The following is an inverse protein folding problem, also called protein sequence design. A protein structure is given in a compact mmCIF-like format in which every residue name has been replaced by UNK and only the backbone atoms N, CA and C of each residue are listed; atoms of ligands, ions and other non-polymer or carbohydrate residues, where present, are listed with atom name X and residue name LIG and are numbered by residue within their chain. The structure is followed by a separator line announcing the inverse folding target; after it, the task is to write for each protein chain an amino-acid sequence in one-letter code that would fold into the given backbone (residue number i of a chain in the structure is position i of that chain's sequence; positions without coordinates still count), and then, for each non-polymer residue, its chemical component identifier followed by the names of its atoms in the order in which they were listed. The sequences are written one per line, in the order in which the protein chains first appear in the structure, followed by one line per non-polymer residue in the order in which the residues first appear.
data_IF_027702635456
#
_entry.id   IF_027702635456
#
_cell.length_a   1.000
_cell.length_b   1.000
_cell.length_c   1.000
_cell.angle_alpha   90.00
_cell.angle_beta   90.00
_cell.angle_gamma   90.00
#
_symmetry.space_group_name_H-M   'P 1'
#
loop_
_entity.id
_entity.type
_entity.pdbx_description
1 polymer ?
#
# COMPACT_ATOMS: atom_id res chain seq x y z
N UNK A 1 -25.62 -2.02 -1.74
CA UNK A 1 -25.73 -0.58 -3.19
C UNK A 1 -27.31 -0.78 -3.25
N UNK A 2 -27.59 0.35 -4.28
CA UNK A 2 -29.13 0.40 -4.92
C UNK A 2 -28.51 0.89 -6.37
N UNK A 3 -28.95 0.21 -7.56
CA UNK A 3 -29.09 0.53 -8.88
C UNK A 3 -29.80 1.61 -9.34
N UNK A 4 -29.87 2.31 -10.03
CA UNK A 4 -30.70 3.78 -10.74
C UNK A 4 -31.30 2.91 -11.94
N UNK A 5 -32.29 3.59 -12.57
CA UNK A 5 -32.72 2.67 -13.90
C UNK A 5 -32.01 2.82 -14.72
N UNK A 6 -30.91 3.61 -14.80
CA UNK A 6 -29.35 3.76 -15.94
C UNK A 6 -28.65 2.34 -15.62
N UNK A 7 -28.60 1.48 -14.34
CA UNK A 7 -27.73 0.44 -14.29
C UNK A 7 -26.62 1.04 -13.46
N UNK A 8 -26.52 2.82 -12.77
CA UNK A 8 -25.56 2.75 -12.12
C UNK A 8 -25.69 2.53 -10.46
N UNK A 9 -24.72 2.34 -9.85
CA UNK A 9 -24.56 1.44 -8.48
C UNK A 9 -24.65 2.73 -7.51
N UNK A 10 -24.95 3.04 -6.88
CA UNK A 10 -24.93 3.91 -5.57
C UNK A 10 -25.32 3.58 -4.28
N UNK A 11 -24.81 4.29 -3.25
CA UNK A 11 -24.72 4.13 -1.79
C UNK A 11 -25.79 4.65 -1.30
N UNK A 12 -26.82 3.49 -0.25
CA UNK A 12 -28.20 3.60 0.24
C UNK A 12 -27.41 3.67 1.70
N UNK A 13 -28.07 4.79 2.07
CA UNK A 13 -28.13 4.39 3.68
C UNK A 13 -29.06 2.89 4.48
N UNK A 14 -28.30 2.45 4.96
CA UNK A 14 -29.09 1.27 5.89
C UNK A 14 -29.11 1.11 7.18
N UNK A 15 -30.30 0.49 7.70
CA UNK A 15 -30.16 0.36 9.21
C UNK A 15 -28.58 -1.05 9.05
N UNK A 16 -28.02 -1.32 10.33
CA UNK A 16 -27.02 -2.15 10.81
C UNK A 16 -27.32 -3.15 11.52
N UNK A 17 -27.51 -4.36 11.11
CA UNK A 17 -27.43 -5.05 12.37
C UNK A 17 -25.97 -5.59 12.86
N UNK A 18 -25.86 -5.65 14.03
CA UNK A 18 -24.22 -5.85 14.78
C UNK A 18 -23.69 -6.85 14.53
N UNK A 19 -24.78 -8.09 14.66
CA UNK A 19 -24.66 -9.25 14.77
C UNK A 19 -24.05 -10.12 13.31
N UNK A 20 -24.52 -9.09 12.08
CA UNK A 20 -24.10 -9.69 10.68
C UNK A 20 -22.84 -9.57 10.52
N UNK A 21 -22.07 -8.78 11.32
CA UNK A 21 -21.01 -8.22 10.94
C UNK A 21 -19.76 -8.53 12.04
N UNK A 22 -20.09 -8.72 13.18
CA UNK A 22 -18.85 -8.97 13.87
C UNK A 22 -19.03 -10.65 14.32
N UNK A 23 -17.47 -10.96 13.77
CA UNK A 23 -17.17 -12.82 13.84
C UNK A 23 -16.46 -13.29 15.20
N UNK A 24 -16.57 -14.21 15.91
CA UNK A 24 -16.27 -14.39 16.53
C UNK A 24 -15.76 -16.36 16.68
N UNK A 25 -14.89 -16.54 15.47
CA UNK A 25 -14.52 -17.98 15.50
C UNK A 25 -13.96 -18.73 16.98
N UNK A 26 -14.53 -19.66 16.93
CA UNK A 26 -14.46 -21.06 17.79
C UNK A 26 -12.78 -21.76 17.46
N UNK A 27 -12.02 -21.38 17.99
CA UNK A 27 -10.66 -22.52 17.98
C UNK A 27 -10.66 -23.97 19.16
N UNK A 28 -10.13 -24.66 19.24
CA UNK A 28 -9.70 -25.70 19.97
C UNK A 28 -9.28 -25.19 21.29
N UNK A 29 -9.74 -25.39 22.38
CA UNK A 29 -9.19 -24.88 23.74
C UNK A 29 -8.05 -25.36 24.16
N UNK A 30 -6.89 -25.06 25.02
CA UNK A 30 -5.86 -25.18 25.74
C UNK A 30 -4.60 -25.86 25.24
N UNK A 31 -4.72 -25.42 23.70
CA UNK A 31 -3.70 -24.76 22.57
C UNK A 31 -2.11 -24.10 23.30
N UNK A 32 -1.59 -24.48 22.37
CA UNK A 32 -0.04 -23.25 22.83
C UNK A 32 0.09 -22.16 21.88
N UNK A 33 0.11 -21.07 22.44
CA UNK A 33 0.51 -19.74 21.09
C UNK A 33 0.84 -20.47 19.92
N UNK A 34 1.98 -21.17 20.08
CA UNK A 34 2.23 -21.39 18.18
C UNK A 34 1.87 -22.36 17.70
N UNK A 35 0.39 -22.93 18.34
CA UNK A 35 -0.63 -23.71 17.44
C UNK A 35 -1.55 -22.63 17.43
N UNK A 36 -1.88 -21.80 18.17
CA UNK A 36 -2.75 -20.62 17.79
C UNK A 36 -2.28 -19.35 16.84
N UNK A 37 -0.97 -19.42 16.34
CA UNK A 37 -1.05 -18.76 14.86
C UNK A 37 -1.22 -19.58 14.40
N UNK A 38 -0.67 -20.70 13.75
CA UNK A 38 -0.98 -21.22 12.95
C UNK A 38 -2.89 -21.55 12.62
N UNK A 39 -3.32 -21.33 13.54
CA UNK A 39 -5.16 -21.06 13.34
C UNK A 39 -5.41 -20.05 13.20
N UNK A 40 -4.57 -18.69 13.35
CA UNK A 40 -4.95 -17.28 13.24
C UNK A 40 -4.46 -17.05 11.85
N UNK A 41 -3.11 -18.00 11.15
CA UNK A 41 -2.72 -17.76 9.69
C UNK A 41 -3.73 -18.06 8.95
N UNK A 42 -4.06 -19.58 9.58
CA UNK A 42 -5.26 -20.70 8.34
C UNK A 42 -6.66 -19.74 8.09
N UNK A 43 -7.02 -18.99 9.35
CA UNK A 43 -8.25 -17.94 9.43
C UNK A 43 -8.04 -17.01 8.81
N UNK A 44 -6.77 -15.98 8.57
CA UNK A 44 -6.67 -15.07 7.98
C UNK A 44 -6.74 -15.19 6.08
N UNK A 45 -6.20 -16.17 5.90
CA UNK A 45 -5.89 -17.14 4.60
C UNK A 45 -7.53 -17.28 4.26
N UNK A 46 -8.12 -18.04 4.90
CA UNK A 46 -9.77 -18.38 4.64
C UNK A 46 -10.46 -16.86 4.58
N UNK A 47 -10.61 -16.34 5.39
CA UNK A 47 -11.45 -14.81 5.25
C UNK A 47 -10.94 -13.99 4.30
N UNK A 48 -9.36 -14.43 3.93
CA UNK A 48 -8.95 -13.25 2.40
C UNK A 48 -9.52 -13.68 1.22
N UNK A 49 -9.86 -14.98 1.17
CA UNK A 49 -10.76 -15.27 0.28
C UNK A 49 -12.25 -15.28 0.11
N UNK A 50 -12.64 -15.19 1.37
CA UNK A 50 -14.34 -15.00 1.38
C UNK A 50 -15.06 -13.26 0.95
N UNK A 51 -15.72 -14.04 -0.10
CA UNK A 51 -16.33 -12.27 -0.41
C UNK A 51 -17.16 -11.63 0.90
N UNK A 52 -17.53 -10.65 0.82
CA UNK A 52 -18.11 -9.91 1.48
C UNK A 52 -19.72 -9.82 1.07
N UNK A 53 -20.87 -10.20 1.96
CA UNK A 53 -21.78 -10.21 1.05
C UNK A 53 -22.57 -8.73 0.65
N UNK A 54 -22.87 -8.45 -0.43
CA UNK A 54 -23.62 -7.64 -1.35
C UNK A 54 -25.13 -6.82 -0.64
N UNK A 55 -25.76 -7.62 0.15
CA UNK A 55 -27.19 -7.10 0.63
C UNK A 55 -26.88 -6.61 2.03
N UNK A 56 -25.49 -6.75 2.26
CA UNK A 56 -25.18 -5.33 3.73
C UNK A 56 -24.04 -4.80 3.37
N UNK A 57 -23.95 -3.58 4.39
CA UNK A 57 -22.70 -2.96 4.38
C UNK A 57 -21.45 -4.08 4.45
N UNK A 58 -20.27 -3.31 3.17
CA UNK A 58 -18.89 -3.92 3.08
C UNK A 58 -18.00 -4.06 3.99
N UNK A 59 -18.22 -4.28 5.56
CA UNK A 59 -17.08 -4.17 6.76
C UNK A 59 -17.54 -5.83 7.22
N UNK A 60 -16.57 -6.53 7.87
CA UNK A 60 -16.66 -7.04 8.97
C UNK A 60 -15.68 -6.94 10.14
N UNK A 61 -15.99 -7.08 11.23
CA UNK A 61 -14.98 -7.51 12.31
C UNK A 61 -14.79 -8.81 12.69
N UNK A 62 -12.99 -9.19 12.91
CA UNK A 62 -13.01 -10.80 13.45
C UNK A 62 -12.55 -10.26 14.84
N UNK A 63 -12.83 -11.31 16.12
CA UNK A 63 -12.14 -11.01 17.24
C UNK A 63 -11.94 -12.20 17.69
N UNK A 64 -10.75 -12.22 17.43
CA UNK A 64 -10.11 -13.83 17.75
C UNK A 64 -9.41 -13.51 19.40
N UNK A 65 -9.86 -14.09 20.04
CA UNK A 65 -10.18 -14.00 21.73
C UNK A 65 -9.24 -15.21 22.21
N UNK A 66 -7.77 -15.69 21.51
CA UNK A 66 -6.60 -16.96 21.99
C UNK A 66 -5.78 -15.77 21.77
N UNK A 67 -4.72 -16.44 22.96
CA UNK A 67 -3.25 -15.66 23.17
C UNK A 67 -2.69 -16.14 21.72
N UNK A 68 -1.65 -15.54 20.43
CA UNK A 68 -0.72 -16.40 20.02
C UNK A 68 0.77 -15.46 20.39
N UNK A 69 1.44 -16.25 19.92
CA UNK A 69 3.18 -15.93 20.24
C UNK A 69 3.26 -14.20 20.30
N UNK A 70 2.64 -13.42 19.84
CA UNK A 70 2.41 -12.19 19.29
C UNK A 70 1.39 -11.46 20.22
N UNK A 71 0.50 -11.65 20.26
CA UNK A 71 -0.65 -10.81 21.35
C UNK A 71 -2.02 -11.61 22.27
N UNK A 72 -2.35 -11.15 23.18
CA UNK A 72 -3.29 -11.92 23.82
C UNK A 72 -4.57 -11.85 23.15
N UNK A 73 -5.31 -11.76 22.20
CA UNK A 73 -5.52 -11.37 21.13
C UNK A 73 -6.08 -10.14 20.08
N UNK A 74 -6.47 -11.05 19.02
CA UNK A 74 -5.94 -10.36 17.88
C UNK A 74 -7.71 -9.55 17.34
N UNK A 75 -7.55 -8.64 16.66
CA UNK A 75 -8.90 -7.93 15.93
C UNK A 75 -8.64 -7.46 14.22
N UNK A 76 -9.23 -8.14 13.51
CA UNK A 76 -8.78 -8.01 12.13
C UNK A 76 -10.36 -7.37 11.47
N UNK A 77 -9.93 -6.39 10.69
CA UNK A 77 -11.10 -5.58 10.06
C UNK A 77 -11.04 -5.94 8.78
N UNK A 78 -11.82 -6.64 7.95
CA UNK A 78 -12.10 -6.73 6.46
C UNK A 78 -13.37 -5.85 6.18
N UNK A 79 -12.69 -4.87 5.22
CA UNK A 79 -12.83 -3.37 4.40
C UNK A 79 -14.05 -3.90 2.73
N UNK A 80 -14.25 -3.68 2.21
CA UNK A 80 -14.33 -3.67 0.87
C UNK A 80 -13.85 -2.36 -0.09
N UNK A 81 -12.81 -2.61 -0.51
CA UNK A 81 -11.84 -1.31 -1.36
C UNK A 81 -12.84 -0.22 -1.73
N UNK A 82 -14.03 -0.61 -2.41
CA UNK A 82 -15.12 0.58 -2.63
C UNK A 82 -15.65 1.19 -1.87
N UNK A 83 -15.07 1.51 -0.71
CA UNK A 83 -15.39 2.17 0.56
C UNK A 83 -14.13 3.39 0.72
N UNK A 84 -13.36 2.75 0.60
CA UNK A 84 -12.11 4.07 -0.05
C UNK A 84 -11.08 3.54 0.01
N UNK A 85 -9.87 4.52 -0.01
CA UNK A 85 -8.61 4.11 -0.41
C UNK A 85 -7.71 3.54 0.86
N UNK A 86 -6.68 2.91 0.81
CA UNK A 86 -5.71 2.79 1.83
C UNK A 86 -5.55 3.25 3.00
N UNK A 87 -5.34 4.68 2.53
CA UNK A 87 -5.68 6.06 3.31
C UNK A 87 -6.77 6.04 4.44
N UNK A 88 -8.12 6.28 3.11
CA UNK A 88 -9.20 6.59 4.14
C UNK A 88 -9.78 5.61 4.91
N UNK A 89 -9.10 4.01 4.76
CA UNK A 89 -9.79 2.92 5.68
C UNK A 89 -8.68 2.87 6.67
N UNK A 90 -7.26 3.23 6.21
CA UNK A 90 -6.43 3.45 7.95
C UNK A 90 -7.20 4.44 8.30
N UNK A 91 -7.29 5.93 7.79
CA UNK A 91 -7.70 7.16 8.69
C UNK A 91 -9.52 6.77 9.70
N UNK A 92 -10.22 6.10 8.97
CA UNK A 92 -11.35 5.73 9.65
C UNK A 92 -10.95 4.06 10.86
N UNK A 93 -10.10 3.16 10.50
CA UNK A 93 -9.52 2.53 11.66
C UNK A 93 -9.06 3.32 13.03
N UNK A 94 -8.19 4.60 12.48
CA UNK A 94 -7.39 5.31 13.35
C UNK A 94 -8.50 6.24 14.05
N UNK A 95 -9.58 6.40 13.81
CA UNK A 95 -10.32 7.42 14.14
C UNK A 95 -11.05 6.19 15.34
N UNK A 96 -11.36 5.43 15.80
CA UNK A 96 -11.61 4.26 16.50
C UNK A 96 -10.40 4.26 17.63
N UNK A 97 -9.55 4.69 17.80
CA UNK A 97 -8.20 4.37 17.92
C UNK A 97 -7.82 5.20 19.09
N UNK A 98 -7.36 5.72 20.32
CA UNK A 98 -7.40 6.08 21.19
C UNK A 98 -5.69 6.11 21.89
N UNK A 99 -4.83 7.60 22.10
CA UNK A 99 -3.57 7.08 22.45
C UNK A 99 -3.66 5.87 23.88
N UNK A 100 -3.04 5.02 24.27
CA UNK A 100 -2.60 4.24 25.51
C UNK A 100 -2.16 4.98 26.83
N UNK A 101 -1.58 6.44 26.57
CA UNK A 101 -0.52 6.72 27.85
C UNK A 101 -2.11 8.16 28.05
N UNK A 102 -2.60 8.65 27.32
CA UNK A 102 -3.88 9.48 27.31
C UNK A 102 -4.80 10.15 26.10
N UNK A 103 -5.58 9.49 26.27
CA UNK A 103 -6.92 9.38 25.42
C UNK A 103 -7.75 10.54 24.99
N UNK A 104 -7.01 11.38 25.50
CA UNK A 104 -7.79 13.10 25.41
C UNK A 104 -6.83 13.57 23.81
N UNK A 105 -5.57 13.05 24.02
CA UNK A 105 -4.82 13.86 23.19
C UNK A 105 -4.50 12.49 21.67
N UNK A 106 -4.98 13.60 20.79
CA UNK A 106 -5.03 13.15 19.36
C UNK A 106 -3.39 12.01 19.19
N UNK A 107 -3.90 11.42 18.41
CA UNK A 107 -2.57 10.38 17.70
C UNK A 107 -1.62 11.64 17.18
N UNK A 108 -0.25 11.19 17.06
CA UNK A 108 0.56 11.89 15.91
C UNK A 108 1.02 11.41 15.39
N UNK A 109 1.85 11.59 14.31
CA UNK A 109 2.38 11.22 12.96
C UNK A 109 4.01 12.19 13.14
N UNK A 110 5.05 11.24 12.22
CA UNK A 110 5.74 11.60 11.84
C UNK A 110 5.67 12.66 10.87
N UNK A 111 6.43 14.13 11.14
CA UNK A 111 6.24 15.07 10.09
C UNK A 111 6.93 14.55 8.82
N UNK A 112 6.52 14.57 7.75
CA UNK A 112 6.95 15.26 6.31
C UNK A 112 7.85 16.33 6.28
N UNK A 113 8.89 16.36 6.74
CA UNK A 113 10.06 17.25 6.74
C UNK A 113 11.05 16.69 5.36
N UNK A 114 10.01 17.59 4.79
CA UNK A 114 10.83 17.55 3.43
C UNK A 114 12.11 18.79 3.95
N UNK A 115 13.29 18.36 3.83
CA UNK A 115 14.68 19.49 3.76
C UNK A 115 14.76 19.94 2.49
N UNK A 116 13.67 20.82 2.18
CA UNK A 116 13.53 21.90 1.38
C UNK A 116 14.57 22.84 2.51
N UNK A 117 15.59 22.95 1.88
CA UNK A 117 16.59 24.29 2.50
C UNK A 117 15.69 25.63 2.02
N UNK A 118 15.00 26.27 3.30
CA UNK A 118 14.70 27.57 3.04
C UNK A 118 15.53 28.92 1.97
N UNK A 119 16.68 28.10 1.69
CA UNK A 119 17.30 29.26 1.18
C UNK A 119 16.93 29.20 -0.86
N UNK A 120 16.07 29.46 -0.89
CA UNK A 120 15.30 29.98 -2.45
C UNK A 120 14.85 31.09 -1.86
N UNK A 121 15.06 32.32 -1.48
CA UNK A 121 14.95 33.28 -1.51
C UNK A 121 14.49 33.94 -3.12
N UNK A 122 13.90 33.98 -3.82
CA UNK A 122 13.59 34.38 -5.02
C UNK A 122 13.91 35.81 -5.20
N UNK A 123 15.40 35.43 -5.72
CA UNK A 123 15.61 37.23 -5.74
C UNK A 123 16.14 36.97 -7.43
N UNK A 124 15.17 37.21 -8.23
CA UNK A 124 15.21 37.06 -9.53
C UNK A 124 16.45 37.29 -10.42
N UNK A 125 16.80 35.82 -11.42
CA UNK A 125 17.53 36.19 -12.33
C UNK A 125 18.08 34.49 -12.87
N UNK A 126 17.50 34.61 -14.35
CA UNK A 126 17.97 33.37 -15.16
C UNK A 126 16.77 32.07 -15.47
N UNK A 127 15.95 32.82 -16.32
CA UNK A 127 14.70 31.67 -16.80
C UNK A 127 15.79 30.65 -17.84
N UNK A 128 16.75 31.18 -18.36
CA UNK A 128 17.70 30.57 -19.27
C UNK A 128 18.33 29.52 -18.69
N UNK A 129 18.93 29.27 -17.54
CA UNK A 129 19.65 28.48 -17.52
C UNK A 129 18.92 26.88 -16.78
N UNK A 130 17.63 26.63 -16.98
CA UNK A 130 17.26 25.29 -16.85
C UNK A 130 16.55 24.45 -17.85
N UNK A 131 16.94 25.24 -19.13
CA UNK A 131 15.93 24.85 -20.06
C UNK A 131 16.67 23.11 -20.50
N UNK A 132 17.49 22.65 -20.41
CA UNK A 132 17.74 20.98 -20.57
C UNK A 132 17.00 20.40 -19.62
N UNK A 133 17.27 21.32 -18.29
CA UNK A 133 16.62 20.13 -17.29
C UNK A 133 14.79 20.29 -17.50
N UNK A 134 14.23 21.05 -17.95
CA UNK A 134 12.71 21.12 -18.34
C UNK A 134 12.80 20.34 -19.50
N UNK A 135 13.04 20.41 -20.44
CA UNK A 135 13.64 19.27 -21.55
C UNK A 135 13.84 18.17 -21.03
N UNK A 136 14.51 17.57 -20.59
CA UNK A 136 14.76 15.91 -19.82
C UNK A 136 13.57 15.87 -18.86
N UNK A 137 12.84 16.66 -18.23
CA UNK A 137 12.04 16.13 -17.24
C UNK A 137 10.67 16.09 -18.24
N UNK A 138 10.43 16.69 -19.02
CA UNK A 138 9.14 16.53 -19.99
C UNK A 138 9.34 14.93 -20.56
N UNK A 139 10.75 15.15 -21.30
CA UNK A 139 11.32 13.86 -21.76
C UNK A 139 11.08 12.64 -21.22
N UNK A 140 11.26 12.48 -19.94
CA UNK A 140 11.01 11.62 -18.66
C UNK A 140 9.75 11.86 -18.74
N UNK A 141 8.64 12.60 -18.58
CA UNK A 141 7.37 12.35 -18.02
C UNK A 141 6.83 12.02 -19.43
N UNK A 142 7.18 12.22 -20.65
CA UNK A 142 6.43 11.51 -21.81
C UNK A 142 6.66 9.71 -21.81
N UNK A 143 7.89 9.86 -21.59
CA UNK A 143 8.60 8.10 -21.67
C UNK A 143 8.09 7.63 -20.60
N UNK A 144 7.67 8.19 -19.15
CA UNK A 144 7.34 7.41 -17.77
C UNK A 144 6.09 7.38 -18.03
N UNK A 145 4.93 8.28 -18.58
CA UNK A 145 3.88 7.90 -18.96
C UNK A 145 3.30 6.98 -19.64
N UNK A 146 3.92 7.18 -21.35
CA UNK A 146 3.76 6.49 -22.18
C UNK A 146 4.36 5.04 -21.79
N UNK A 147 4.85 4.62 -21.14
CA UNK A 147 5.51 3.15 -20.62
C UNK A 147 4.30 2.91 -19.49
N UNK A 148 3.72 3.79 -18.82
CA UNK A 148 2.92 3.34 -17.83
C UNK A 148 1.49 3.16 -18.52
N UNK A 149 1.23 4.02 -19.56
CA UNK A 149 0.41 3.67 -20.66
C UNK A 149 -0.01 1.82 -20.93
N UNK A 150 1.27 2.20 -21.84
CA UNK A 150 1.85 0.88 -22.65
C UNK A 150 1.96 -0.53 -21.60
N UNK A 151 2.33 -0.54 -20.41
CA UNK A 151 2.48 -1.37 -18.98
C UNK A 151 0.80 -1.62 -18.58
N UNK A 152 0.03 -0.88 -18.46
CA UNK A 152 -1.24 -0.82 -18.06
C UNK A 152 -2.35 -1.40 -19.41
N UNK A 153 -1.69 -1.96 -20.23
CA UNK A 153 -2.81 -2.10 -21.48
C UNK A 153 -2.47 -3.08 -21.99
N UNK A 154 -0.97 -3.68 -22.46
CA UNK A 154 -0.18 -4.25 -23.35
C UNK A 154 0.57 -4.85 -23.21
N UNK A 155 1.13 -4.31 -22.32
CA UNK A 155 2.93 -5.16 -21.93
C UNK A 155 2.91 -5.77 -20.32
N UNK A 156 2.54 -6.88 -20.68
CA UNK A 156 2.40 -8.10 -18.85
C UNK A 156 3.89 -8.41 -19.16
N UNK A 157 4.56 -8.73 -17.79
CA UNK A 157 5.73 -8.95 -16.80
C UNK A 157 5.87 -10.30 -17.42
N UNK A 158 6.77 -10.96 -17.19
CA UNK A 158 7.10 -12.33 -17.45
C UNK A 158 6.76 -13.04 -16.36
N UNK A 159 6.11 -14.47 -17.04
CA UNK A 159 6.02 -15.11 -15.58
C UNK A 159 7.12 -15.80 -14.75
N UNK A 160 7.01 -15.46 -13.50
CA UNK A 160 8.41 -15.61 -13.01
C UNK A 160 7.82 -16.23 -11.20
N UNK A 161 8.13 -16.47 -10.26
CA UNK A 161 8.22 -16.79 -8.77
C UNK A 161 7.18 -16.29 -8.10
N UNK A 162 6.99 -14.74 -8.96
CA UNK A 162 6.35 -13.57 -7.70
C UNK A 162 5.41 -13.31 -9.26
N UNK A 163 5.07 -13.94 -10.23
CA UNK A 163 3.76 -13.36 -10.90
C UNK A 163 3.58 -14.80 -11.55
N UNK A 164 2.35 -15.65 -11.14
CA UNK A 164 1.82 -16.65 -12.02
C UNK A 164 2.02 -16.29 -13.59
N UNK A 165 0.98 -15.49 -13.89
CA UNK A 165 0.23 -14.83 -15.13
C UNK A 165 -1.05 -15.61 -15.32
N UNK A 166 -1.15 -16.38 -15.07
CA UNK A 166 -2.60 -17.23 -15.09
C UNK A 166 -3.66 -16.46 -15.20
N UNK A 167 -4.72 -16.35 -15.06
CA UNK A 167 -6.83 -15.59 -14.75
C UNK A 167 -6.51 -16.58 -13.91
N UNK A 168 -7.69 -15.44 -12.97
CA UNK A 168 -7.81 -15.53 -11.53
C UNK A 168 -7.37 -16.26 -10.52
N UNK A 169 -6.03 -15.41 -10.36
CA UNK A 169 -5.23 -15.43 -9.50
C UNK A 169 -5.96 -14.58 -8.23
N UNK A 170 -7.06 -13.88 -8.09
CA UNK A 170 -7.58 -12.80 -7.61
C UNK A 170 -8.42 -14.13 -6.56
N UNK A 171 -8.91 -15.36 -6.98
CA UNK A 171 -9.38 -16.47 -6.82
C UNK A 171 -8.53 -17.78 -6.12
N UNK A 172 -7.15 -17.85 -6.09
CA UNK A 172 -6.89 -18.78 -5.49
C UNK A 172 -6.36 -18.53 -3.93
N UNK A 173 -5.43 -19.40 -3.63
CA UNK A 173 -5.83 -19.43 -2.20
C UNK A 173 -4.66 -18.32 -1.58
N UNK A 174 -4.50 -17.89 -0.50
CA UNK A 174 -4.11 -16.36 -0.15
C UNK A 174 -3.25 -17.26 1.04
N UNK A 175 -1.65 -16.89 0.71
CA UNK A 175 -0.86 -16.95 2.29
C UNK A 175 -0.44 -15.61 3.09
N UNK A 176 -0.71 -15.31 4.10
CA UNK A 176 -0.29 -14.07 4.65
C UNK A 176 0.74 -14.08 5.82
N UNK A 177 1.57 -13.42 5.14
CA UNK A 177 3.00 -13.43 6.35
C UNK A 177 3.44 -12.35 6.71
N UNK A 178 4.04 -12.44 7.92
CA UNK A 178 4.75 -10.72 8.13
C UNK A 178 5.88 -10.77 9.29
N UNK A 179 6.33 -9.42 8.54
CA UNK A 179 7.94 -9.32 9.13
C UNK A 179 7.90 -8.24 9.88
N UNK A 180 8.95 -7.76 10.68
CA UNK A 180 9.22 -6.34 11.28
C UNK A 180 10.70 -5.74 11.33
N UNK A 181 10.48 -4.59 10.86
CA UNK A 181 11.69 -4.19 10.56
C UNK A 181 12.22 -2.99 11.67
N UNK A 182 13.38 -2.39 12.49
CA UNK A 182 13.38 -1.09 13.42
C UNK A 182 13.37 -0.55 12.19
N UNK A 183 12.68 1.10 12.68
CA UNK A 183 12.31 1.84 11.78
C UNK A 183 14.06 2.72 12.48
N UNK A 184 14.58 2.70 13.34
CA UNK A 184 15.49 2.80 13.80
C UNK A 184 17.09 2.94 12.44
N UNK A 185 16.89 1.37 12.46
CA UNK A 185 18.22 1.19 11.55
C UNK A 185 17.71 1.59 10.20
N UNK A 186 16.60 1.11 9.64
CA UNK A 186 15.66 1.95 8.38
C UNK A 186 16.56 3.74 8.56
N UNK A 187 16.24 4.39 9.38
CA UNK A 187 16.80 5.88 9.39
C UNK A 187 18.44 6.09 9.75
N UNK A 188 18.68 4.95 10.20
CA UNK A 188 20.22 5.24 10.03
C UNK A 188 20.98 5.12 8.70
N UNK A 189 20.10 3.91 7.83
CA UNK A 189 20.80 3.63 6.61
C UNK A 189 19.98 4.83 5.80
N UNK A 190 19.16 5.62 5.94
CA UNK A 190 18.37 6.62 5.34
C UNK A 190 19.86 8.29 5.27
N UNK A 191 19.89 8.06 6.34
CA UNK A 191 21.73 8.81 6.74
C UNK A 191 22.52 8.75 6.31
N UNK A 192 22.83 7.89 6.12
CA UNK A 192 24.48 7.43 5.76
C UNK A 192 24.67 7.65 4.71
N UNK A 193 23.35 6.92 3.84
CA UNK A 193 23.63 7.07 2.31
C UNK A 193 22.63 8.70 1.70
N UNK A 194 22.03 9.79 2.52
CA UNK A 194 21.39 10.91 1.94
C UNK A 194 19.83 10.34 1.12
N UNK A 195 19.24 9.40 1.36
CA UNK A 195 18.31 8.92 0.62
C UNK A 195 17.02 9.24 1.47
N UNK A 196 15.95 8.84 1.28
CA UNK A 196 14.24 8.83 2.05
C UNK A 196 14.29 7.17 2.82
N UNK A 197 13.45 7.15 3.45
CA UNK A 197 12.97 6.26 4.22
C UNK A 197 12.19 4.92 2.97
N UNK A 198 11.57 5.48 2.13
CA UNK A 198 10.49 4.56 1.42
C UNK A 198 12.49 4.37 0.00
N UNK A 199 12.89 4.57 0.09
CA UNK A 199 14.05 4.24 -1.10
C UNK A 199 14.53 3.02 -0.32
N UNK A 200 14.69 3.37 1.43
CA UNK A 200 15.74 1.73 1.37
C UNK A 200 14.91 0.82 1.77
N UNK A 201 13.43 1.03 2.29
CA UNK A 201 12.47 0.19 1.78
C UNK A 201 12.38 -0.90 0.81
N UNK A 202 12.00 0.29 -0.33
CA UNK A 202 12.01 -0.06 -1.87
C UNK A 202 13.07 -1.06 -2.02
N UNK A 203 14.72 -0.38 -1.78
CA UNK A 203 15.85 -1.21 -2.08
C UNK A 203 15.64 -3.03 -1.09
N UNK A 204 15.66 -2.76 -0.08
CA UNK A 204 15.37 -3.74 0.78
C UNK A 204 14.41 -5.06 -0.04
N UNK A 205 13.17 -4.58 -0.60
CA UNK A 205 12.28 -5.43 -1.04
C UNK A 205 12.39 -5.70 -2.13
N UNK A 206 12.84 -4.56 -3.30
CA UNK A 206 13.61 -5.22 -4.62
C UNK A 206 14.72 -6.85 -4.13
N UNK A 207 15.50 -6.40 -3.35
CA UNK A 207 16.82 -7.09 -3.50
C UNK A 207 16.38 -8.75 -2.33
N UNK A 208 15.74 -8.45 -1.56
CA UNK A 208 14.42 -9.37 -1.06
C UNK A 208 13.69 -10.72 -2.11
N UNK A 209 13.03 -9.82 -2.50
CA UNK A 209 12.33 -10.18 -4.00
C UNK A 209 12.83 -11.00 -4.86
N UNK A 210 14.46 -10.37 -5.10
CA UNK A 210 15.39 -11.62 -6.25
C UNK A 210 15.67 -12.03 -5.80
N UNK A 211 16.46 -12.31 -4.25
CA UNK A 211 17.24 -13.48 -3.49
C UNK A 211 15.79 -14.63 -3.43
N UNK A 212 14.46 -14.44 -3.64
CA UNK A 212 13.49 -15.14 -3.07
C UNK A 212 13.18 -15.78 -4.64
N UNK A 213 13.18 -15.10 -5.45
CA UNK A 213 13.33 -15.83 -7.02
C UNK A 213 14.58 -16.78 -7.16
N UNK A 214 15.48 -16.37 -6.93
CA UNK A 214 16.69 -17.09 -7.74
C UNK A 214 16.85 -18.45 -6.50
N UNK A 215 16.41 -18.25 -4.88
CA UNK A 215 16.71 -19.84 -4.47
C UNK A 215 15.09 -20.58 -4.83
N UNK A 216 14.37 -20.44 -5.56
CA UNK A 216 13.26 -20.82 -5.60
C UNK A 216 13.10 -21.44 -6.91
N UNK A 217 14.16 -20.98 -8.00
CA UNK A 217 14.82 -21.80 -8.95
C UNK A 217 16.11 -22.14 -9.35
N UNK A 218 16.89 -22.13 -8.22
CA UNK A 218 18.16 -22.50 -8.47
C UNK A 218 19.28 -21.88 -9.40
N UNK A 219 18.87 -21.24 -10.25
CA UNK A 219 19.34 -20.11 -11.51
C UNK A 219 19.41 -18.42 -10.98
N UNK A 220 20.42 -17.51 -11.56
CA UNK A 220 20.37 -16.40 -11.07
C UNK A 220 18.95 -16.09 -12.42
N UNK A 221 17.99 -15.21 -11.87
CA UNK A 221 16.75 -14.94 -12.40
C UNK A 221 16.59 -13.42 -12.58
N UNK A 222 16.54 -13.19 -13.84
CA UNK A 222 16.32 -12.10 -14.07
C UNK A 222 15.19 -11.43 -14.50
N UNK A 223 13.98 -12.03 -14.61
CA UNK A 223 12.77 -12.17 -15.29
C UNK A 223 12.26 -10.91 -14.91
N UNK A 224 11.75 -10.04 -16.33
CA UNK A 224 11.57 -8.93 -16.29
C UNK A 224 10.45 -8.70 -15.53
N UNK A 225 10.33 -8.15 -14.28
CA UNK A 225 9.74 -7.37 -13.10
C UNK A 225 9.45 -6.31 -12.68
N UNK A 226 8.29 -5.61 -12.69
CA UNK A 226 7.88 -4.67 -12.25
C UNK A 226 6.78 -4.97 -11.12
N UNK A 227 7.56 -3.59 -10.08
CA UNK A 227 6.59 -3.80 -8.64
C UNK A 227 5.39 -2.05 -9.21
N UNK A 228 4.55 -2.55 -9.19
CA UNK A 228 3.38 -1.22 -8.97
C UNK A 228 3.38 -0.39 -7.58
N UNK A 229 4.27 0.73 -7.69
CA UNK A 229 4.53 1.16 -6.22
C UNK A 229 2.73 2.10 -6.07
N UNK A 230 1.78 1.92 -5.03
CA UNK A 230 0.87 2.82 -4.86
C UNK A 230 1.11 4.48 -4.28
N UNK A 231 1.19 5.18 -4.56
CA UNK A 231 0.74 6.85 -4.30
C UNK A 231 -0.69 7.46 -3.98
N UNK A 232 -0.98 7.85 -2.77
CA UNK A 232 -1.83 8.58 -2.18
C UNK A 232 -1.65 9.60 -2.79
N UNK A 233 -2.52 10.27 -3.95
CA UNK A 233 -2.63 11.31 -4.47
C UNK A 233 -2.69 12.92 -3.89
N UNK A 234 -3.68 12.98 -2.90
CA UNK A 234 -3.98 13.66 -1.90
C UNK A 234 -2.80 14.50 -1.22
N UNK A 235 -2.14 15.71 -1.62
CA UNK A 235 -0.97 16.28 -1.61
C UNK A 235 -1.02 17.21 -0.18
N UNK A 236 -0.77 15.64 0.74
CA UNK A 236 -0.58 15.26 2.64
C UNK A 236 0.65 15.70 2.52
N UNK A 237 0.88 17.09 3.61
CA UNK A 237 2.07 16.75 4.55
C UNK A 237 2.60 16.33 6.15
N UNK A 238 0.63 16.54 6.76
CA UNK A 238 0.88 15.79 7.64
C UNK A 238 -0.69 14.95 7.33
N UNK A 239 -0.87 14.01 8.03
CA UNK A 239 -1.86 12.95 8.30
C UNK A 239 -3.41 13.80 8.59
N UNK A 240 -4.49 13.42 7.96
CA UNK A 240 -5.81 14.01 7.88
C UNK A 240 -6.74 13.50 8.35
N UNK A 241 -7.06 13.34 9.66
CA UNK A 241 -8.69 12.94 10.00
C UNK A 241 -10.03 12.36 9.29
N UNK A 242 -10.94 11.83 9.31
CA UNK A 242 -11.83 11.48 8.72
C UNK A 242 -12.94 12.60 8.86
N UNK A 243 -12.89 13.00 10.43
CA UNK A 243 -13.68 14.39 10.12
C UNK A 243 -13.22 15.74 9.32
N UNK A 244 -12.18 16.18 9.39
CA UNK A 244 -11.55 16.89 8.28
C UNK A 244 -11.53 16.92 6.97
N UNK A 245 -11.58 15.12 6.40
CA UNK A 245 -12.03 14.84 5.16
C UNK A 245 -13.76 14.91 4.86
N UNK A 246 -14.33 15.36 5.86
CA UNK A 246 -15.75 15.41 5.53
C UNK A 246 -15.82 16.83 5.92
N UNK A 247 -15.49 18.05 5.70
CA UNK A 247 -15.48 19.62 5.79
C UNK A 247 -15.91 19.54 4.89
N UNK A 248 -17.02 20.86 4.61
CA UNK A 248 -17.64 21.34 3.35
C UNK A 248 -15.98 22.36 2.93
N UNK A 249 -16.05 21.64 1.81
CA UNK A 249 -14.84 22.15 0.31
C UNK A 249 -13.60 21.91 1.15
N UNK A 250 -13.69 20.94 1.88
CA UNK A 250 -12.25 19.79 1.75
C UNK A 250 -11.34 20.12 1.06
N UNK A 251 -10.20 20.35 0.80
CA UNK A 251 -9.11 20.06 -0.63
C UNK A 251 -8.81 18.64 -0.75
N UNK A 252 -9.23 18.15 0.38
CA UNK A 252 -8.59 16.34 0.62
C UNK A 252 -10.10 15.80 1.28
N UNK A 253 -10.55 15.14 -0.28
CA UNK A 253 -11.96 14.15 0.42
C UNK A 253 -12.09 12.53 0.68
N UNK A 254 -13.11 11.96 1.60
CA UNK A 254 -12.65 10.86 1.41
C UNK A 254 -12.96 10.01 0.60
N UNK A 255 -12.77 8.69 0.09
CA UNK A 255 -12.88 7.96 -1.06
C UNK A 255 -11.69 7.44 -1.80
N UNK A 256 -11.59 7.28 -2.88
CA UNK A 256 -10.58 6.97 -3.99
C UNK A 256 -9.19 7.63 -4.14
N UNK A 257 -8.49 8.15 -3.95
CA UNK A 257 -7.68 9.32 -4.31
C UNK A 257 -6.24 8.56 -3.78
N UNK A 258 -5.57 7.97 -5.20
CA UNK A 258 -4.61 6.86 -5.30
C UNK A 258 -4.01 7.09 -7.36
N UNK A 259 -2.93 7.01 -6.81
CA UNK A 259 -2.52 6.73 -8.41
C UNK A 259 -1.21 5.69 -8.09
N UNK A 260 -0.29 5.25 -9.33
CA UNK A 260 0.08 4.08 -9.47
C UNK A 260 1.29 4.66 -9.86
N UNK A 261 2.96 3.91 -9.99
CA UNK A 261 4.29 3.91 -10.53
C UNK A 261 4.44 2.32 -10.84
N UNK A 262 4.94 2.54 -12.10
CA UNK A 262 5.52 0.88 -12.28
C UNK A 262 7.07 1.46 -12.14
N UNK A 263 7.29 0.62 -11.56
CA UNK A 263 8.66 0.97 -11.00
C UNK A 263 9.55 -0.83 -11.35
N UNK A 264 10.58 -0.91 -12.33
CA UNK A 264 11.22 -1.98 -12.52
C UNK A 264 12.04 -2.67 -11.15
N UNK A 265 11.64 -3.92 -11.13
CA UNK A 265 12.72 -5.09 -10.01
C UNK A 265 14.28 -4.68 -10.60
N UNK A 266 15.05 -3.91 -10.48
CA UNK A 266 16.66 -4.09 -10.52
C UNK A 266 17.35 -5.35 -10.67
N UNK A 267 17.44 -6.02 -11.95
CA UNK A 267 18.64 -7.26 -12.02
C UNK A 267 19.58 -7.36 -11.14
N UNK A 268 19.37 -8.88 -10.26
CA UNK A 268 20.57 -9.12 -9.31
C UNK A 268 21.59 -9.57 -10.56
N UNK A 269 22.91 -9.18 -10.45
CA UNK A 269 23.89 -9.79 -11.21
C UNK A 269 24.90 -10.92 -10.88
N UNK A 270 25.19 -10.76 -9.78
CA UNK A 270 26.16 -11.71 -9.16
C UNK A 270 26.21 -11.99 -7.68
N UNK A 271 26.01 -13.20 -6.88
CA UNK A 271 25.53 -13.17 -5.56
C UNK A 271 26.91 -12.71 -4.64
N UNK A 272 28.15 -13.36 -5.42
CA UNK A 272 29.56 -13.36 -4.37
C UNK A 272 29.71 -11.96 -4.56
N UNK A 273 29.51 -11.00 -5.26
CA UNK A 273 29.81 -9.88 -5.15
C UNK A 273 28.67 -8.64 -4.77
N UNK A 274 27.87 -9.50 -4.25
CA UNK A 274 26.72 -8.66 -4.24
C UNK A 274 26.67 -7.43 -3.12
N UNK A 275 26.51 -6.16 -3.41
CA UNK A 275 26.54 -5.08 -2.39
C UNK A 275 25.11 -4.40 -2.40
N UNK A 276 24.15 -4.96 -1.31
CA UNK A 276 22.78 -4.88 -0.74
C UNK A 276 22.53 -3.02 -1.04
N UNK A 277 23.63 -2.41 -1.07
CA UNK A 277 23.44 -1.09 -0.94
C UNK A 277 23.24 -0.79 -2.44
N UNK A 278 23.47 -1.31 -3.23
CA UNK A 278 23.69 -0.86 -4.65
C UNK A 278 21.66 -1.17 -5.10
N UNK A 279 21.28 -1.49 -4.48
CA UNK A 279 19.04 -1.88 -4.82
C UNK A 279 18.72 -0.67 -4.14
N UNK A 280 19.25 -0.14 -3.21
CA UNK A 280 19.01 1.51 -2.38
C UNK A 280 18.86 1.98 -3.04
N UNK A 281 20.45 2.16 -3.87
CA UNK A 281 20.99 3.73 -5.15
C UNK A 281 19.95 3.32 -6.10
N UNK A 282 19.75 2.10 -6.63
CA UNK A 282 18.81 1.59 -7.90
C UNK A 282 17.84 2.27 -7.58
N UNK A 283 16.73 2.07 -6.50
CA UNK A 283 15.66 2.56 -6.25
C UNK A 283 15.64 3.56 -6.19
N UNK A 284 16.47 4.63 -5.24
CA UNK A 284 16.16 6.00 -5.58
C UNK A 284 16.27 6.93 -6.45
N UNK A 285 17.04 6.48 -7.62
CA UNK A 285 17.45 6.66 -9.01
C UNK A 285 15.75 6.49 -9.78
N UNK A 286 15.43 5.52 -9.62
CA UNK A 286 14.45 5.42 -10.22
C UNK A 286 12.92 6.25 -9.47
N UNK A 287 12.88 6.24 -8.51
CA UNK A 287 11.89 6.69 -7.84
C UNK A 287 11.90 8.34 -8.01
N UNK A 288 13.21 8.92 -7.68
CA UNK A 288 13.55 10.25 -8.17
C UNK A 288 13.27 10.68 -9.86
N UNK A 289 13.64 9.60 -10.67
CA UNK A 289 13.46 9.47 -11.91
C UNK A 289 11.86 9.91 -12.03
N UNK A 290 11.14 8.78 -11.42
CA UNK A 290 9.47 9.21 -11.40
C UNK A 290 8.73 10.15 -10.83
N UNK A 291 9.06 10.73 -9.59
CA UNK A 291 8.68 12.07 -8.75
C UNK A 291 9.72 13.44 -9.82
N UNK A 292 10.69 13.30 -10.54
CA UNK A 292 11.01 14.42 -11.79
C UNK A 292 10.37 14.63 -12.75
N UNK A 293 9.18 13.62 -13.09
CA UNK A 293 8.45 13.23 -14.20
C UNK A 293 6.79 13.52 -13.78
N UNK A 294 6.06 14.52 -14.50
CA UNK A 294 4.77 14.38 -14.38
C UNK A 294 4.11 13.27 -14.63
N UNK A 295 4.30 11.97 -14.56
CA UNK A 295 3.83 10.66 -14.62
C UNK A 295 3.01 10.85 -13.70
N UNK A 296 2.90 10.61 -12.53
CA UNK A 296 2.03 10.40 -11.20
C UNK A 296 0.75 11.62 -11.28
N UNK A 297 0.92 12.72 -11.65
CA UNK A 297 -0.30 13.41 -12.08
C UNK A 297 -0.93 13.04 -13.35
N UNK A 298 -0.48 13.18 -14.56
CA UNK A 298 -0.98 12.56 -15.68
C UNK A 298 -2.15 10.99 -15.28
N UNK A 299 -1.60 10.19 -14.64
CA UNK A 299 -1.90 9.29 -14.43
C UNK A 299 -3.27 9.01 -13.02
N UNK A 300 -3.07 10.00 -12.45
CA UNK A 300 -4.36 10.56 -11.32
C UNK A 300 -5.44 11.38 -12.56
N UNK A 301 -4.93 12.40 -13.59
CA UNK A 301 -5.78 13.11 -14.03
C UNK A 301 -6.64 11.98 -15.47
N UNK A 302 -6.02 10.96 -15.92
CA UNK A 302 -6.19 9.85 -16.69
C UNK A 302 -7.35 9.02 -15.87
N UNK A 303 -7.45 8.26 -14.74
CA UNK A 303 -8.18 8.20 -13.97
C UNK A 303 -9.37 8.33 -13.84
N UNK A 304 -8.79 10.08 -13.32
CA UNK A 304 -10.36 10.74 -13.42
C UNK A 304 -10.99 11.26 -14.68
N UNK A 305 -10.60 10.85 -15.38
CA UNK A 305 -10.96 10.90 -16.91
C UNK A 305 -11.47 9.97 -17.41
N UNK A 306 -11.18 9.07 -17.37
CA UNK A 306 -11.97 7.59 -17.38
C UNK A 306 -13.10 7.97 -16.30
N UNK A 307 -12.94 7.89 -15.03
CA UNK A 307 -14.12 7.90 -14.08
C UNK A 307 -15.56 8.49 -14.39
N UNK A 308 -15.11 10.01 -14.75
CA UNK A 308 -15.76 10.86 -15.27
C UNK A 308 -16.60 10.29 -16.94
N UNK A 309 -15.91 10.14 -17.58
CA UNK A 309 -16.44 9.89 -19.48
C UNK A 309 -16.86 8.15 -19.55
N UNK A 310 -16.00 7.90 -19.15
CA UNK A 310 -16.17 6.12 -19.13
C UNK A 310 -17.06 5.18 -18.33
N UNK A 311 -17.23 6.15 -16.79
CA UNK A 311 -17.84 5.33 -15.79
C UNK A 311 -17.18 4.46 -14.94
N UNK A 312 -16.99 3.76 -14.02
CA UNK A 312 -16.49 2.97 -13.21
C UNK A 312 -16.44 1.65 -13.19
N UNK A 313 -16.73 0.83 -14.51
CA UNK A 313 -16.74 0.00 -14.72
C UNK A 313 -15.47 -0.12 -15.69
N UNK A 314 -15.07 0.94 -16.55
CA UNK A 314 -14.21 0.63 -17.28
C UNK A 314 -12.92 1.50 -16.74
N UNK A 315 -13.06 2.48 -15.92
CA UNK A 315 -11.88 2.47 -14.78
C UNK A 315 -11.28 1.32 -13.98
N UNK A 316 -12.43 0.66 -13.41
CA UNK A 316 -12.08 -0.89 -12.70
C UNK A 316 -11.41 -1.61 -13.27
N UNK A 317 -11.79 -1.89 -15.04
CA UNK A 317 -11.05 -3.02 -15.76
C UNK A 317 -9.23 -2.31 -16.30
N UNK A 318 -9.24 -0.73 -16.29
CA UNK A 318 -8.19 -0.27 -16.57
C UNK A 318 -7.31 -0.89 -15.65
N UNK A 319 -7.67 -0.43 -14.26
CA UNK A 319 -6.86 -0.50 -13.24
C UNK A 319 -6.68 -1.95 -12.84
N UNK A 320 -8.07 -3.18 -13.14
CA UNK A 320 -7.22 -4.55 -12.82
C UNK A 320 -6.32 -4.91 -13.87
N UNK A 321 -6.13 -4.52 -15.41
CA UNK A 321 -5.11 -4.40 -16.33
C UNK A 321 -3.77 -3.99 -15.56
N UNK A 322 -3.63 -2.95 -15.15
CA UNK A 322 -2.45 -2.06 -14.53
C UNK A 322 -1.99 -3.39 -13.70
N UNK A 323 -2.82 -3.78 -12.56
CA UNK A 323 -2.21 -4.94 -11.52
C UNK A 323 -2.02 -6.17 -11.94
N UNK A 324 -2.93 -6.62 -13.28
CA UNK A 324 -2.50 -8.37 -13.74
C UNK A 324 -0.88 -8.20 -14.78
N UNK A 325 -0.80 -7.01 -15.27
CA UNK A 325 0.66 -6.40 -15.67
C UNK A 325 1.35 -6.80 -14.99
N UNK A 326 1.60 -6.19 -13.85
CA UNK A 326 3.01 -6.31 -13.39
C UNK A 326 3.03 -7.50 -12.26
N UNK A 327 4.25 -7.38 -11.73
CA UNK A 327 4.56 -8.51 -10.79
C UNK A 327 4.25 -8.61 -9.30
N UNK A 328 4.29 -7.20 -8.72
CA UNK A 328 3.96 -7.13 -7.12
C UNK A 328 3.49 -5.84 -7.08
N UNK A 329 2.49 -5.42 -6.10
CA UNK A 329 2.42 -4.26 -6.06
C UNK A 329 3.16 -4.02 -4.60
N UNK A 330 3.56 -2.61 -4.34
CA UNK A 330 4.28 -2.43 -3.36
C UNK A 330 3.03 -0.82 -2.60
N UNK A 331 2.39 -0.68 -1.42
CA UNK A 331 2.15 0.47 -0.67
C UNK A 331 2.76 0.47 0.56
N UNK A 332 2.64 1.26 1.33
CA UNK A 332 3.76 2.18 2.34
C UNK A 332 2.50 3.39 3.29
N UNK A 333 1.95 2.61 4.35
CA UNK A 333 1.61 3.84 5.27
C UNK A 333 2.01 4.33 6.63
N UNK A 334 2.23 5.80 6.95
CA UNK A 334 2.44 6.52 7.80
C UNK A 334 1.54 6.23 9.05
N UNK A 335 1.93 5.26 10.12
CA UNK A 335 1.22 5.35 11.21
C UNK A 335 1.38 6.24 11.71
N UNK A 336 1.17 6.00 13.67
CA UNK A 336 1.45 6.77 14.39
C UNK A 336 2.42 6.70 15.41
N UNK A 337 3.42 7.60 16.23
CA UNK A 337 4.54 7.49 16.68
C UNK A 337 4.26 6.48 18.13
N UNK A 338 3.17 7.23 19.27
CA UNK A 338 2.69 6.54 19.86
C UNK A 338 1.93 5.29 20.30
N UNK A 339 2.07 4.94 21.53
CA UNK A 339 1.55 3.63 21.62
C UNK A 339 -0.35 4.03 21.74
N UNK A 340 -1.10 3.12 20.78
CA UNK A 340 -2.92 3.03 20.51
C UNK A 340 -3.24 2.38 21.84
N UNK A 341 -4.65 2.42 21.76
CA UNK A 341 -5.40 1.50 22.74
C UNK A 341 -6.72 1.87 21.70
N UNK A 342 -7.44 0.32 21.89
CA UNK A 342 -8.94 0.37 21.51
C UNK A 342 -9.79 -0.18 22.52
N UNK A 343 -10.87 0.15 22.95
CA UNK A 343 -11.39 0.40 24.37
C UNK A 343 -10.42 -0.12 25.59
N UNK A 344 -9.89 0.84 25.75
CA UNK A 344 -8.78 0.18 26.89
C UNK A 344 -7.84 -0.92 26.79
N UNK A 345 -7.63 -1.66 25.55
CA UNK A 345 -6.61 -2.56 25.26
C UNK A 345 -5.68 -2.13 24.28
N UNK A 346 -4.33 -2.04 24.60
CA UNK A 346 -3.22 -1.75 23.97
C UNK A 346 -2.89 -2.65 23.07
N UNK A 347 -2.73 -1.61 22.01
CA UNK A 347 -2.46 -2.61 20.78
C UNK A 347 -0.94 -2.79 20.43
N UNK A 348 -0.15 -4.05 20.02
CA UNK A 348 1.18 -4.29 20.66
C UNK A 348 1.58 -3.97 18.92
N UNK A 349 0.45 -4.19 17.90
CA UNK A 349 1.15 -4.35 16.19
C UNK A 349 -0.07 -4.03 15.93
N UNK A 350 -0.11 -3.33 14.68
CA UNK A 350 -0.77 -3.14 13.53
C UNK A 350 -0.56 -3.28 12.16
N UNK A 351 -0.96 -3.87 11.67
CA UNK A 351 -0.45 -4.56 10.40
C UNK A 351 -1.90 -4.00 9.24
N UNK A 352 -1.47 -4.13 7.66
CA UNK A 352 -3.08 -4.21 6.53
C UNK A 352 -2.47 -4.95 5.60
N UNK A 353 -2.87 -5.22 4.97
CA UNK A 353 -2.58 -6.01 3.55
C UNK A 353 -4.65 -5.79 2.68
N UNK A 354 -4.14 -6.40 1.42
CA UNK A 354 -4.95 -6.09 0.39
C UNK A 354 -5.05 -7.63 0.04
N UNK A 355 -6.70 -8.50 -0.21
CA UNK A 355 -6.84 -9.24 -0.71
C UNK A 355 -7.37 -9.96 -2.04
N UNK A 356 -7.43 -10.69 -2.61
CA UNK A 356 -8.40 -10.51 -3.63
C UNK A 356 -8.07 -9.07 -5.11
N UNK A 357 -7.06 -9.43 -5.22
CA UNK A 357 -6.09 -8.62 -6.70
C UNK A 357 -5.36 -9.16 -7.50
N UNK A 358 -5.80 -9.04 -8.58
CA UNK A 358 -5.33 -9.96 -10.06
C UNK A 358 -3.24 -10.07 -9.66
N UNK A 359 -2.83 -10.41 -8.76
CA UNK A 359 -1.34 -10.64 -8.45
C UNK A 359 -0.62 -11.12 -7.58
N UNK A 360 0.38 -12.21 -7.66
CA UNK A 360 0.51 -12.93 -6.68
C UNK A 360 1.17 -13.00 -5.76
N UNK A 361 1.85 -11.33 -5.33
CA UNK A 361 2.91 -10.87 -4.38
C UNK A 361 2.12 -9.91 -4.45
N UNK A 362 1.65 -9.56 -2.95
CA UNK A 362 0.98 -7.80 -2.75
C UNK A 362 2.42 -7.36 -1.18
N UNK A 363 3.05 -6.54 -1.22
CA UNK A 363 3.68 -6.10 -0.23
C UNK A 363 3.18 -5.04 0.66
N UNK A 364 2.54 -4.66 1.68
CA UNK A 364 2.07 -3.55 2.52
C UNK A 364 2.84 -3.58 3.85
N UNK A 365 3.12 -2.34 4.08
CA UNK A 365 3.83 -1.56 5.25
C UNK A 365 3.06 -0.72 5.99
N UNK A 366 3.29 -0.25 7.20
CA UNK A 366 2.89 0.47 7.63
C UNK A 366 4.05 0.83 9.55
N UNK A 367 4.51 1.86 9.36
CA UNK A 367 5.06 2.48 10.86
C UNK A 367 4.53 2.51 11.94
N UNK A 368 4.45 2.15 12.99
CA UNK A 368 3.63 2.06 13.98
C UNK A 368 4.86 2.06 15.50
N UNK A 369 4.79 2.61 16.40
CA UNK A 369 5.82 2.68 17.60
C UNK A 369 7.51 2.53 16.94
N UNK A 370 7.66 3.33 16.17
CA UNK A 370 9.47 2.99 15.92
C UNK A 370 9.75 1.60 15.30
N UNK A 371 8.70 0.75 14.98
CA UNK A 371 8.67 0.02 14.03
C UNK A 371 8.46 -0.07 12.72
N UNK A 372 8.43 -0.64 11.80
CA UNK A 372 8.49 -0.60 10.34
C UNK A 372 7.72 -2.66 10.43
N UNK A 373 6.18 -2.60 9.73
CA UNK A 373 5.51 -3.63 9.87
C UNK A 373 5.15 -4.00 8.51
N UNK A 374 5.87 -4.96 8.12
CA UNK A 374 5.44 -5.07 6.82
C UNK A 374 4.56 -6.51 6.28
N UNK A 375 3.66 -6.81 5.52
CA UNK A 375 2.55 -8.04 5.58
C UNK A 375 3.28 -8.13 3.77
N UNK A 376 2.83 -9.66 3.58
CA UNK A 376 3.22 -10.00 2.49
C UNK A 376 2.65 -11.20 2.10
#
# INVERSE_FOLDING_TARGET
MVEDENGVKHWKKVEVKLEDHVNIPNFPSGLSPQSYDNHLSNYLSKIAMEQLPHNRPLWNIHIIKYPTSNAAGNLIFKLHHSLGDGYSLMAALLSCLQRADNPSVPLTFPSLTSALNPNLSVRGTSIFMNIPKVLRSAFNTVSDFGWSLMKSSYVEDDISLIRSGNPGVEFKPVEISTMTFSLDDIKQIKTKLRVTINDVITGILFLGTRLYMQEGRNKLNNEHSTALVLLNTRAIREYKSVKEMHKPCAEKVWGNQFAFLHISIPELTNLEYLNPLDFVWKAQKLIQRQRNSGAVFLTARLLEWFRKFKGSEATAKYIYNTIKNSSMALSNIIGPVERMALANHPIKSLYFTVAGEPESLTITMVSYMGKLRGCF
#
